data_IF_419155284560
#
_entry.id   IF_419155284560
#
_cell.length_a   1.000
_cell.length_b   1.000
_cell.length_c   1.000
_cell.angle_alpha   90.00
_cell.angle_beta   90.00
_cell.angle_gamma   90.00
#
_symmetry.space_group_name_H-M   'P 1'
#
loop_
_entity.id
_entity.type
_entity.pdbx_description
1 polymer ?
#
# COMPACT_ATOMS: atom_id res chain seq x y z
N UNK A 1 5.32 -7.11 -10.15
CA UNK A 1 6.50 -6.86 -9.24
C UNK A 1 6.85 -7.80 -8.42
N UNK A 2 7.99 -8.60 -8.30
CA UNK A 2 8.08 -9.82 -7.56
C UNK A 2 8.66 -9.58 -6.25
N UNK A 3 7.36 -10.34 -5.38
CA UNK A 3 7.90 -9.98 -3.67
C UNK A 3 8.90 -11.04 -3.67
N UNK A 4 10.16 -10.23 -3.96
CA UNK A 4 11.47 -11.34 -4.02
C UNK A 4 12.08 -10.70 -2.10
N UNK A 5 12.09 -11.44 -1.36
CA UNK A 5 12.14 -11.71 -0.24
C UNK A 5 13.38 -10.79 0.79
N UNK A 6 12.94 -9.87 1.60
CA UNK A 6 13.99 -9.40 2.53
C UNK A 6 13.15 -8.49 3.18
N UNK A 7 12.34 -8.04 4.63
CA UNK A 7 12.05 -7.67 5.45
C UNK A 7 11.43 -6.38 5.16
N UNK A 8 10.07 -6.76 4.39
CA UNK A 8 9.12 -6.14 3.88
C UNK A 8 7.95 -5.24 5.13
N UNK A 9 8.09 -4.11 5.17
CA UNK A 9 6.76 -3.73 6.58
C UNK A 9 5.68 -4.17 5.73
N UNK A 10 4.59 -3.79 6.82
CA UNK A 10 2.99 -4.67 6.29
C UNK A 10 2.62 -3.37 5.33
N UNK A 11 2.79 -1.89 5.28
CA UNK A 11 2.59 -0.85 3.94
C UNK A 11 2.61 -1.16 3.20
N UNK A 12 4.16 -1.53 2.87
CA UNK A 12 4.91 -2.17 1.47
C UNK A 12 4.12 -3.62 0.76
N UNK A 13 3.86 -4.39 1.97
CA UNK A 13 2.94 -5.45 2.05
C UNK A 13 1.95 -5.53 1.34
N UNK A 14 0.69 -4.62 1.93
CA UNK A 14 -0.03 -4.54 1.57
C UNK A 14 -0.65 -3.81 0.50
N UNK A 15 0.24 -3.09 0.26
CA UNK A 15 -0.08 -2.10 -1.37
C UNK A 15 0.75 -2.77 -2.24
N UNK A 16 1.36 -4.04 -2.19
CA UNK A 16 2.06 -5.04 -3.26
C UNK A 16 0.56 -5.21 -3.57
N UNK A 17 0.12 -6.62 -2.55
CA UNK A 17 -0.94 -7.30 -2.51
C UNK A 17 -1.89 -6.53 -3.54
N UNK A 18 -2.38 -5.16 -2.98
CA UNK A 18 -3.73 -4.73 -3.53
C UNK A 18 -3.54 -4.31 -5.55
N UNK A 19 -1.90 -3.86 -5.43
CA UNK A 19 -1.75 -3.69 -6.71
C UNK A 19 -1.75 -4.74 -7.65
N UNK A 20 -1.61 -6.17 -6.95
CA UNK A 20 -1.25 -7.05 -8.08
C UNK A 20 -2.80 -7.51 -7.94
N UNK A 21 -3.56 -7.39 -6.84
CA UNK A 21 -5.03 -7.59 -7.43
C UNK A 21 -6.16 -6.84 -8.27
N UNK A 22 -5.32 -5.33 -8.60
CA UNK A 22 -5.98 -4.69 -9.47
C UNK A 22 -6.20 -4.93 -10.65
N UNK A 23 -4.26 -5.37 -11.29
CA UNK A 23 -4.28 -5.80 -11.87
C UNK A 23 -5.17 -7.64 -13.02
N UNK A 24 -5.33 -8.18 -11.29
CA UNK A 24 -6.04 -9.19 -11.72
C UNK A 24 -7.43 -8.55 -12.16
N UNK A 25 -8.40 -7.95 -11.02
CA UNK A 25 -9.57 -7.57 -11.21
C UNK A 25 -10.02 -6.92 -12.25
N UNK A 26 -9.09 -5.55 -12.87
CA UNK A 26 -9.26 -5.22 -14.16
C UNK A 26 -9.29 -5.99 -15.46
N UNK A 27 -9.16 -7.11 -15.10
CA UNK A 27 -8.61 -8.11 -16.68
C UNK A 27 -7.71 -7.97 -17.08
N UNK A 28 -6.18 -7.49 -16.67
CA UNK A 28 -4.75 -7.43 -16.80
C UNK A 28 -3.97 -8.80 -16.71
N UNK A 29 -4.82 -10.20 -16.11
CA UNK A 29 -4.55 -11.32 -16.26
C UNK A 29 -4.33 -12.09 -17.25
N UNK A 30 -4.46 -11.80 -18.17
CA UNK A 30 -3.41 -12.42 -19.15
C UNK A 30 -1.76 -11.49 -18.95
N UNK A 31 -1.55 -10.74 -18.68
CA UNK A 31 -0.02 -10.02 -18.00
C UNK A 31 0.47 -10.88 -16.75
N UNK A 32 -0.96 -10.86 -15.78
CA UNK A 32 -0.65 -11.00 -13.89
C UNK A 32 -0.07 -12.59 -13.85
N UNK A 33 0.21 -13.79 -15.15
CA UNK A 33 0.52 -14.60 -14.48
C UNK A 33 1.81 -14.95 -15.31
N UNK A 34 2.36 -13.78 -15.76
CA UNK A 34 3.22 -13.93 -16.72
C UNK A 34 4.25 -12.70 -16.17
N UNK A 35 4.57 -12.69 -15.47
CA UNK A 35 5.80 -11.76 -14.62
C UNK A 35 7.19 -12.07 -16.24
N UNK A 36 6.85 -11.48 -17.49
CA UNK A 36 7.82 -11.15 -17.72
C UNK A 36 8.16 -9.97 -18.36
N UNK A 37 9.03 -9.03 -18.71
CA UNK A 37 9.12 -7.38 -18.44
C UNK A 37 9.11 -6.57 -20.28
N UNK A 38 7.93 -7.29 -20.76
CA UNK A 38 7.41 -6.54 -21.67
C UNK A 38 6.17 -6.63 -21.48
N UNK A 39 5.89 -5.07 -21.76
CA UNK A 39 4.54 -4.26 -21.75
C UNK A 39 3.44 -4.28 -20.66
N UNK A 40 3.69 -3.41 -19.71
CA UNK A 40 2.73 -3.15 -19.11
C UNK A 40 2.80 -1.46 -19.39
N UNK A 41 1.54 -1.42 -19.67
CA UNK A 41 1.20 -0.19 -20.56
C UNK A 41 0.98 0.67 -18.73
N UNK A 42 1.77 2.23 -19.22
CA UNK A 42 1.73 2.80 -18.30
C UNK A 42 0.89 3.45 -17.44
N UNK A 43 -0.91 2.77 -18.32
CA UNK A 43 -2.03 3.18 -17.86
C UNK A 43 -2.55 1.56 -16.70
N UNK A 44 -2.11 0.67 -16.97
CA UNK A 44 -2.59 -0.80 -16.53
C UNK A 44 -2.04 -0.54 -14.95
N UNK A 45 -0.70 0.42 -14.99
CA UNK A 45 0.09 0.27 -13.98
C UNK A 45 -0.74 1.33 -12.99
N UNK A 46 -0.78 2.25 -13.20
CA UNK A 46 -1.55 3.85 -12.81
C UNK A 46 -3.06 3.24 -12.21
N UNK A 47 -3.60 2.27 -12.88
CA UNK A 47 -5.11 1.87 -12.79
C UNK A 47 -5.22 1.09 -11.33
N UNK A 48 -3.28 0.29 -11.53
CA UNK A 48 -3.18 -0.77 -10.40
C UNK A 48 -2.81 -0.05 -9.48
N UNK A 49 -2.48 1.18 -9.18
CA UNK A 49 -1.91 1.92 -7.80
C UNK A 49 -3.06 2.51 -7.54
N UNK A 50 -3.82 3.49 -7.84
CA UNK A 50 -5.15 4.11 -7.99
C UNK A 50 -6.41 2.85 -7.06
N UNK A 51 -6.26 1.46 -7.51
CA UNK A 51 -7.36 0.84 -7.14
C UNK A 51 -6.40 0.17 -5.30
N UNK A 52 -5.37 -0.07 -5.59
CA UNK A 52 -4.81 -0.15 -4.34
C UNK A 52 -4.71 1.31 -3.05
N UNK A 53 -4.64 2.57 -3.74
CA UNK A 53 -4.72 3.61 -2.78
C UNK A 53 -6.19 3.78 -2.47
N UNK A 54 -6.94 3.44 -3.04
CA UNK A 54 -8.60 3.92 -2.84
C UNK A 54 -9.07 2.52 -2.13
N UNK A 55 -8.24 0.77 -2.07
CA UNK A 55 -8.92 0.16 -1.33
C UNK A 55 -8.45 -0.12 0.16
N UNK A 56 -6.67 0.84 -0.10
CA UNK A 56 -6.00 0.77 1.54
C UNK A 56 -6.64 2.21 2.23
N UNK A 57 -6.98 3.08 1.45
CA UNK A 57 -7.02 4.46 2.10
C UNK A 57 -8.48 4.85 1.58
N UNK A 58 -10.02 4.32 1.43
CA UNK A 58 -11.14 5.28 0.98
C UNK A 58 -10.72 6.70 0.43
N UNK A 59 -11.20 6.95 -0.29
CA UNK A 59 -11.32 8.65 -0.82
C UNK A 59 -12.27 9.22 -0.25
N UNK A 60 -13.13 8.66 0.40
CA UNK A 60 -13.94 9.62 1.36
C UNK A 60 -13.45 9.52 2.59
N UNK A 61 -12.64 8.76 2.86
CA UNK A 61 -11.72 9.11 4.23
C UNK A 61 -10.36 9.72 4.05
N UNK A 62 -10.06 10.16 3.03
CA UNK A 62 -8.46 10.55 2.84
C UNK A 62 -8.14 11.83 3.30
N UNK A 63 -9.58 12.67 3.35
CA UNK A 63 -9.06 14.07 3.86
C UNK A 63 -8.84 13.87 5.29
N UNK A 64 -8.91 13.03 5.88
CA UNK A 64 -8.82 12.88 7.86
C UNK A 64 -6.94 12.79 7.55
N UNK A 65 -6.17 12.55 6.23
CA UNK A 65 -4.99 11.95 6.58
C UNK A 65 -4.48 13.63 6.37
N UNK A 66 -4.79 14.88 6.03
CA UNK A 66 -4.50 16.10 6.32
C UNK A 66 -4.85 16.48 7.71
N UNK A 67 -5.09 15.67 8.78
CA UNK A 67 -5.61 15.94 10.27
C UNK A 67 -4.52 15.49 11.17
N UNK A 68 -3.74 14.14 10.67
CA UNK A 68 -2.58 13.50 11.48
C UNK A 68 -1.03 14.09 11.89
N UNK A 69 -1.51 14.43 12.97
CA UNK A 69 -0.30 14.82 13.83
C UNK A 69 0.22 14.12 14.75
N UNK A 70 -0.08 13.02 15.27
CA UNK A 70 0.78 11.95 15.84
C UNK A 70 0.62 10.71 15.59
N UNK A 71 1.27 10.11 16.33
CA UNK A 71 1.18 8.60 16.16
C UNK A 71 0.06 8.16 16.82
N UNK A 72 -0.67 8.53 17.50
CA UNK A 72 -1.97 8.05 17.91
C UNK A 72 -2.42 8.49 16.89
N UNK A 73 -2.98 9.47 16.79
CA UNK A 73 -3.90 9.93 15.39
C UNK A 73 -4.00 8.72 14.19
N UNK A 74 -2.67 8.58 14.24
CA UNK A 74 -2.58 7.64 13.08
C UNK A 74 -3.30 6.26 13.61
N UNK A 75 -2.74 5.91 14.45
CA UNK A 75 -3.27 4.73 15.07
C UNK A 75 -4.81 4.47 15.23
N UNK A 76 -5.23 5.63 15.58
CA UNK A 76 -6.90 5.71 15.64
C UNK A 76 -7.67 5.70 14.28
N UNK A 77 -6.79 6.73 13.64
CA UNK A 77 -7.53 6.30 12.22
C UNK A 77 -7.60 5.26 11.29
N UNK A 78 -6.41 4.69 11.69
CA UNK A 78 -5.96 3.02 11.22
C UNK A 78 -7.22 2.52 11.55
N UNK A 79 -7.07 2.43 12.94
CA UNK A 79 -8.75 1.42 13.70
C UNK A 79 -9.87 1.96 13.44
N UNK A 80 -9.82 3.27 12.70
CA UNK A 80 -11.22 3.38 12.67
C UNK A 80 -11.74 3.20 10.80
N UNK A 81 -10.73 2.81 9.68
CA UNK A 81 -10.64 2.53 8.63
C UNK A 81 -10.67 0.88 8.64
N UNK A 82 -10.19 0.41 9.64
CA UNK A 82 -9.90 -1.23 9.44
C UNK A 82 -8.99 -1.68 8.98
N UNK A 83 -7.33 -0.66 8.51
CA UNK A 83 -6.48 -1.36 8.43
C UNK A 83 -4.91 -0.99 9.32
N UNK A 84 -4.07 -1.53 8.86
CA UNK A 84 -2.52 -1.37 9.97
C UNK A 84 -2.36 0.31 9.68
N UNK A 85 -1.57 0.52 11.18
CA UNK A 85 -1.08 1.51 11.05
C UNK A 85 -0.22 1.91 10.53
N UNK A 86 0.92 1.12 10.10
CA UNK A 86 1.85 1.02 9.08
C UNK A 86 1.54 1.77 7.94
N UNK A 87 0.28 1.21 7.43
CA UNK A 87 -0.37 1.53 5.82
C UNK A 87 -0.92 2.97 5.87
N UNK A 88 -1.23 3.80 7.26
CA UNK A 88 -1.62 5.13 6.92
C UNK A 88 -0.31 5.28 6.61
N UNK A 89 0.59 5.24 7.82
CA UNK A 89 2.46 5.67 7.63
C UNK A 89 2.86 6.18 6.12
N UNK A 90 2.78 4.63 5.70
CA UNK A 90 3.16 4.06 4.44
C UNK A 90 2.47 5.27 3.12
N UNK A 91 1.49 5.97 3.50
CA UNK A 91 0.43 6.90 2.65
C UNK A 91 1.14 8.33 2.85
N UNK A 92 0.84 8.55 4.67
CA UNK A 92 1.52 10.00 4.84
C UNK A 92 3.03 10.37 4.20
N UNK A 93 3.80 9.12 4.13
CA UNK A 93 5.19 9.37 3.89
C UNK A 93 5.26 9.31 2.61
N UNK A 94 4.65 8.76 1.87
CA UNK A 94 4.20 8.68 -0.37
C UNK A 94 4.21 10.09 -0.30
N UNK A 95 2.84 10.43 -0.12
CA UNK A 95 2.41 12.09 -0.02
C UNK A 95 3.22 13.26 0.58
N UNK A 96 4.44 12.85 0.96
CA UNK A 96 5.53 13.78 1.42
C UNK A 96 4.72 14.76 2.55
N UNK A 97 3.68 14.56 3.23
CA UNK A 97 2.99 14.84 4.50
C UNK A 97 4.13 14.70 5.59
N UNK A 98 4.14 13.86 5.87
CA UNK A 98 5.55 12.93 6.80
C UNK A 98 6.77 12.61 6.19
N UNK A 99 7.73 12.78 6.94
CA UNK A 99 9.28 12.23 6.57
C UNK A 99 9.24 10.96 6.66
N UNK A 100 10.28 10.13 5.40
CA UNK A 100 10.35 9.19 5.80
C UNK A 100 10.96 8.58 6.85
N UNK A 101 11.33 9.17 7.70
CA UNK A 101 11.82 8.73 8.38
C UNK A 101 11.02 8.67 10.39
N UNK A 102 9.81 9.64 9.68
CA UNK A 102 8.45 9.49 11.15
C UNK A 102 7.71 8.53 11.17
N UNK A 103 7.21 8.41 11.91
CA UNK A 103 6.71 7.10 12.22
C UNK A 103 6.41 5.50 11.81
N UNK A 104 7.45 5.30 11.76
CA UNK A 104 8.42 4.18 11.17
C UNK A 104 8.54 3.38 12.44
N UNK A 105 7.88 3.16 13.44
CA UNK A 105 8.02 2.46 15.18
C UNK A 105 6.59 1.83 15.03
N UNK A 106 5.44 2.33 14.01
CA UNK A 106 3.90 1.92 13.29
C UNK A 106 3.96 0.97 12.54
N UNK A 107 5.27 0.44 11.88
CA UNK A 107 5.32 -0.41 10.60
C UNK A 107 5.75 -1.57 11.17
N UNK A 108 5.10 -2.63 10.53
CA UNK A 108 5.19 -3.65 10.94
C UNK A 108 5.97 -4.68 10.21
N UNK A 109 7.32 -4.75 10.38
CA UNK A 109 7.69 -6.45 9.42
C UNK A 109 6.92 -8.03 9.57
N UNK A 110 7.32 -7.85 8.00
CA UNK A 110 6.44 -8.98 7.87
C UNK A 110 7.38 -9.92 6.85
N UNK A 111 7.38 -11.29 8.32
CA UNK A 111 8.34 -12.04 7.41
C UNK A 111 7.36 -13.32 6.97
N UNK A 112 7.38 -13.48 5.51
CA UNK A 112 6.93 -14.82 5.04
C UNK A 112 7.74 -16.16 5.33
N UNK A 113 7.71 -16.71 6.20
CA UNK A 113 7.98 -17.94 6.55
C UNK A 113 8.15 -18.79 5.09
N UNK A 114 8.96 -19.63 4.58
CA UNK A 114 8.21 -20.46 3.69
C UNK A 114 8.36 -21.97 4.91
N UNK A 115 7.03 -22.47 4.64
CA UNK A 115 7.01 -23.67 5.77
C UNK A 115 6.79 -24.98 4.31
#
# INVERSE_FOLDING_TARGET
MQISGRHKTDDIVWFTLFHELGHLLKGHSKKAIFINEGEAHQGDEAEADDFARDVLIPPSESHNLDRLRTDRDVVEFADFIGVSPGVVVGRLQHDETWPRNRGNKLKRKVDFATR
#
